data_IF_001179908135
#
_entry.id   IF_001179908135
#
_cell.length_a   1.000
_cell.length_b   1.000
_cell.length_c   1.000
_cell.angle_alpha   90.00
_cell.angle_beta   90.00
_cell.angle_gamma   90.00
#
_symmetry.space_group_name_H-M   'P 1'
#
loop_
_entity.id
_entity.type
_entity.pdbx_description
1 polymer ?
#
# COMPACT_ATOMS: atom_id res chain seq x y z
N UNK A 1 -17.41 -3.18 22.14
CA UNK A 1 -16.46 -3.56 21.17
C UNK A 1 -16.89 -3.64 20.15
N UNK A 2 -16.22 -2.23 19.39
CA UNK A 2 -16.67 -1.77 17.78
C UNK A 2 -16.09 -2.78 17.03
N UNK A 3 -16.41 -3.12 16.59
CA UNK A 3 -16.00 -4.44 15.21
C UNK A 3 -15.23 -3.34 14.50
N UNK A 4 -14.02 -4.39 14.08
CA UNK A 4 -12.96 -3.76 13.23
C UNK A 4 -14.07 -4.05 11.67
N UNK A 5 -13.55 -2.60 11.46
CA UNK A 5 -14.29 -2.24 9.57
C UNK A 5 -13.87 -3.16 8.66
N UNK A 6 -13.99 -2.81 7.35
CA UNK A 6 -13.43 -3.88 6.15
C UNK A 6 -12.36 -2.90 6.02
N UNK A 7 -11.97 -1.80 6.07
CA UNK A 7 -10.68 -0.88 5.91
C UNK A 7 -9.51 -1.16 7.05
N UNK A 8 -10.10 -1.84 8.25
CA UNK A 8 -9.23 -2.01 9.31
C UNK A 8 -8.33 -3.75 8.85
N UNK A 9 -9.40 -4.17 8.35
CA UNK A 9 -8.86 -5.89 8.60
C UNK A 9 -7.81 -5.76 7.26
N UNK A 10 -7.92 -4.92 6.06
CA UNK A 10 -7.53 -4.81 4.99
C UNK A 10 -6.24 -4.34 5.21
N UNK A 11 -5.87 -3.17 5.91
CA UNK A 11 -5.28 -2.55 6.28
C UNK A 11 -3.76 -2.97 7.60
N UNK A 12 -4.25 -4.03 8.41
CA UNK A 12 -3.74 -4.75 9.38
C UNK A 12 -2.98 -5.92 8.33
N UNK A 13 -4.08 -6.59 7.39
CA UNK A 13 -3.57 -7.94 6.66
C UNK A 13 -2.38 -7.37 6.08
N UNK A 14 -2.24 -5.93 5.41
CA UNK A 14 -0.74 -5.16 4.71
C UNK A 14 0.38 -4.69 5.00
N UNK A 15 0.19 -4.52 6.29
CA UNK A 15 1.65 -3.93 6.83
C UNK A 15 2.60 -4.82 7.15
N UNK A 16 3.32 -4.62 6.48
CA UNK A 16 4.83 -5.00 7.05
C UNK A 16 5.82 -5.19 7.87
N UNK A 17 5.72 -3.24 8.21
CA UNK A 17 6.02 -2.78 9.38
C UNK A 17 5.70 -1.34 9.82
N UNK A 18 6.23 -0.80 10.81
CA UNK A 18 5.96 0.33 11.42
C UNK A 18 4.97 0.73 12.40
N UNK A 19 4.18 1.52 13.08
CA UNK A 19 3.32 1.27 14.14
C UNK A 19 2.19 2.69 13.76
N UNK A 20 1.25 2.46 14.47
CA UNK A 20 -0.19 2.95 14.17
C UNK A 20 0.23 4.38 14.58
N UNK A 21 -0.01 5.54 13.52
CA UNK A 21 0.04 7.14 13.62
C UNK A 21 1.45 7.20 12.83
N UNK A 22 2.13 6.69 12.47
CA UNK A 22 3.48 6.92 12.01
C UNK A 22 3.33 6.11 10.52
N UNK A 23 4.59 6.43 9.91
CA UNK A 23 4.31 5.75 8.04
C UNK A 23 4.76 4.49 8.53
N UNK A 24 3.77 3.60 7.74
CA UNK A 24 3.66 1.87 7.34
C UNK A 24 4.70 1.69 6.34
N UNK A 25 5.20 0.66 6.27
CA UNK A 25 5.59 -0.62 5.22
C UNK A 25 4.45 -0.95 4.63
N UNK A 26 4.16 -1.10 3.70
CA UNK A 26 2.71 -1.53 3.08
C UNK A 26 3.14 -2.97 1.86
N UNK A 27 3.04 -3.87 2.08
CA UNK A 27 2.75 -4.78 0.95
C UNK A 27 1.55 -4.77 -0.14
N UNK A 28 1.66 -4.20 -1.46
CA UNK A 28 1.08 -4.06 -2.21
C UNK A 28 0.82 -5.85 -3.68
N UNK A 29 -0.27 -6.01 -3.52
CA UNK A 29 -0.46 -7.33 -3.79
C UNK A 29 -0.71 -7.21 -6.13
N UNK A 30 -1.33 -6.37 -6.61
CA UNK A 30 -1.04 -5.89 -7.41
C UNK A 30 -0.82 -4.63 -8.09
N UNK A 31 0.26 -4.15 -8.82
CA UNK A 31 0.52 -2.88 -9.58
C UNK A 31 -0.31 -2.24 -10.88
N UNK A 32 -1.75 -1.67 -11.14
CA UNK A 32 -2.02 -1.20 -12.72
C UNK A 32 -1.75 -0.08 -12.64
N UNK A 33 -0.58 0.02 -14.02
CA UNK A 33 -0.08 1.00 -14.69
C UNK A 33 -0.59 1.28 -15.79
N UNK A 34 -0.77 2.36 -16.47
CA UNK A 34 -1.54 2.99 -17.63
C UNK A 34 -0.26 3.69 -18.67
N UNK A 35 -0.36 3.62 -20.12
CA UNK A 35 0.43 3.71 -20.16
C UNK A 35 1.13 5.56 -20.64
N UNK A 36 0.25 6.36 -19.95
CA UNK A 36 0.43 7.96 -19.88
C UNK A 36 0.77 8.40 -18.73
N UNK A 37 0.97 8.07 -17.56
CA UNK A 37 2.27 7.88 -16.03
C UNK A 37 3.24 6.69 -16.27
N UNK A 38 3.50 6.15 -16.98
CA UNK A 38 3.96 4.83 -17.15
C UNK A 38 5.74 4.79 -16.67
N UNK A 39 6.28 5.88 -17.99
CA UNK A 39 7.90 6.60 -18.28
C UNK A 39 8.25 6.94 -17.29
N UNK A 40 7.65 7.96 -16.15
CA UNK A 40 8.25 8.60 -15.30
C UNK A 40 8.44 7.65 -13.81
N UNK A 41 7.34 6.71 -13.75
CA UNK A 41 7.45 5.83 -12.90
C UNK A 41 8.64 4.74 -12.85
N UNK A 42 9.12 4.46 -13.65
CA UNK A 42 9.87 3.54 -14.32
C UNK A 42 11.40 4.21 -14.60
N UNK A 43 11.41 5.21 -14.49
CA UNK A 43 13.30 5.93 -14.34
C UNK A 43 13.57 5.38 -13.33
N UNK A 44 13.40 5.69 -12.17
CA UNK A 44 13.80 4.94 -10.78
C UNK A 44 13.82 3.87 -10.22
N UNK A 45 13.68 3.18 -11.19
CA UNK A 45 13.53 1.49 -10.95
C UNK A 45 14.96 0.95 -12.18
N UNK A 46 15.88 1.84 -12.90
CA UNK A 46 17.13 0.98 -13.48
C UNK A 46 17.96 1.45 -12.60
#
# INVERSE_FOLDING_TARGET
MSGQTIFDKLWNQHVIAGQEGEPQLLYIDLHVIHEVTSPQAFQGLR
#
